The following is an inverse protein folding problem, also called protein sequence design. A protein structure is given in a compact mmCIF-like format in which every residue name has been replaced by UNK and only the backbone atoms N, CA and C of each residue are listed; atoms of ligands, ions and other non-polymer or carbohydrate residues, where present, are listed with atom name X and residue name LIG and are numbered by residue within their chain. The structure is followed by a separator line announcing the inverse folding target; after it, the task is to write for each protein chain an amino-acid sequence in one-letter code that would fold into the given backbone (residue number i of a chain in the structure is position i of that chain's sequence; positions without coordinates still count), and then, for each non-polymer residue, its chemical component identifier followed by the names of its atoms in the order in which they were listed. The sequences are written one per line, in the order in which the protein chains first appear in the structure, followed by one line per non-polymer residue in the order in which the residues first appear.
data_IF_978129305901
#
_entry.id   IF_978129305901
#
_cell.length_a   1.000
_cell.length_b   1.000
_cell.length_c   1.000
_cell.angle_alpha   90.00
_cell.angle_beta   90.00
_cell.angle_gamma   90.00
#
_symmetry.space_group_name_H-M   'P 1'
#
loop_
_entity.id
_entity.type
_entity.pdbx_description
1 polymer ?
#
# COMPACT_ATOMS: atom_id res chain seq x y z
N UNK A 1 39.95 9.39 68.23
CA UNK A 1 39.06 8.66 68.12
C UNK A 1 37.94 9.51 69.12
N UNK A 2 38.56 10.62 70.13
CA UNK A 2 37.66 11.56 70.33
C UNK A 2 36.95 12.78 69.66
N UNK A 3 37.46 12.88 68.64
CA UNK A 3 36.99 14.74 67.56
C UNK A 3 35.79 14.23 67.20
N UNK A 4 35.11 12.61 66.44
CA UNK A 4 34.32 12.68 65.71
C UNK A 4 33.22 12.57 66.93
N UNK A 5 33.29 12.06 68.11
CA UNK A 5 32.21 12.21 68.79
C UNK A 5 31.22 13.63 69.25
N UNK A 6 32.40 14.22 69.25
CA UNK A 6 32.37 15.91 70.00
C UNK A 6 31.31 16.28 68.82
N UNK A 7 31.59 15.74 67.48
CA UNK A 7 31.28 16.40 66.40
C UNK A 7 29.92 16.02 66.07
N UNK A 8 29.52 15.00 66.38
CA UNK A 8 28.13 13.88 66.52
C UNK A 8 27.14 14.81 67.60
N UNK A 9 28.04 15.26 69.28
CA UNK A 9 27.00 15.90 69.87
C UNK A 9 27.01 17.08 69.68
N UNK A 10 27.58 17.65 69.36
CA UNK A 10 27.56 19.18 68.82
C UNK A 10 26.29 19.58 67.50
N UNK A 11 26.30 18.49 67.20
CA UNK A 11 25.30 18.51 65.73
C UNK A 11 24.08 17.85 66.37
N UNK A 12 24.20 17.01 67.25
CA UNK A 12 22.84 16.63 67.88
C UNK A 12 22.01 17.45 68.89
N UNK A 13 23.11 18.13 69.55
CA UNK A 13 22.62 20.14 70.33
C UNK A 13 21.75 20.90 69.36
N UNK A 14 22.83 21.22 68.45
CA UNK A 14 22.45 21.82 67.53
C UNK A 14 21.19 21.41 66.72
N UNK A 15 20.82 20.49 66.22
CA UNK A 15 19.71 19.69 65.80
C UNK A 15 18.12 19.97 66.89
N UNK A 16 18.38 19.64 68.05
CA UNK A 16 17.43 19.76 69.58
C UNK A 16 16.90 21.56 69.55
N UNK A 17 18.21 21.99 69.45
CA UNK A 17 18.44 23.62 69.44
C UNK A 17 17.33 24.22 68.58
N UNK A 18 17.48 23.86 67.29
CA UNK A 18 17.07 24.13 65.87
C UNK A 18 15.55 23.44 65.97
N UNK A 19 15.07 22.83 66.52
CA UNK A 19 13.64 22.17 66.62
C UNK A 19 12.63 23.08 67.28
N UNK A 20 13.29 23.37 68.56
CA UNK A 20 12.27 24.52 69.84
C UNK A 20 12.45 25.68 69.62
N UNK A 21 13.66 26.20 68.30
CA UNK A 21 13.11 27.58 68.60
C UNK A 21 13.51 28.23 67.04
N UNK A 22 12.36 28.00 66.40
CA UNK A 22 12.47 28.15 64.66
C UNK A 22 12.75 29.11 64.04
N UNK A 23 12.73 30.56 65.44
CA UNK A 23 13.25 31.75 64.58
C UNK A 23 14.13 32.96 65.70
N UNK A 24 15.78 32.12 66.49
CA UNK A 24 16.29 33.04 66.87
C UNK A 24 17.73 33.05 65.68
N UNK A 25 18.13 34.12 65.76
CA UNK A 25 19.04 34.59 64.95
C UNK A 25 20.79 34.08 65.62
N UNK A 26 20.62 32.73 65.27
CA UNK A 26 22.05 32.37 65.95
C UNK A 26 23.09 32.73 65.59
N UNK A 27 23.40 33.74 64.35
CA UNK A 27 24.95 34.31 64.14
C UNK A 27 25.44 35.39 65.07
N UNK A 28 24.79 35.71 65.84
CA UNK A 28 25.62 36.55 67.20
C UNK A 28 25.97 36.35 68.55
N UNK A 29 26.15 34.71 69.11
CA UNK A 29 26.45 34.44 70.07
C UNK A 29 27.62 33.67 70.06
N UNK A 30 28.00 33.56 68.96
CA UNK A 30 29.55 32.43 68.68
C UNK A 30 30.87 33.16 68.30
N UNK A 31 31.85 32.97 68.88
CA UNK A 31 32.86 33.66 68.41
C UNK A 31 33.66 33.18 66.88
N UNK A 32 33.84 34.39 66.70
CA UNK A 32 34.52 34.18 64.54
C UNK A 32 35.08 32.78 64.44
N UNK A 33 36.40 32.74 65.41
CA UNK A 33 37.00 31.48 65.17
C UNK A 33 36.21 30.10 64.74
N UNK A 34 35.21 29.99 65.35
CA UNK A 34 34.87 28.77 65.54
C UNK A 34 33.40 28.53 64.08
N UNK A 35 32.59 30.11 64.29
CA UNK A 35 31.65 30.26 63.18
C UNK A 35 32.05 30.04 61.75
N UNK A 36 33.37 30.17 61.21
CA UNK A 36 34.38 30.17 60.34
C UNK A 36 34.63 28.54 59.56
N UNK A 37 34.07 27.99 60.81
CA UNK A 37 34.59 26.42 60.58
C UNK A 37 33.45 25.19 60.24
N UNK A 38 31.63 25.84 60.48
CA UNK A 38 31.03 25.33 60.46
C UNK A 38 30.02 25.92 58.76
N UNK A 39 30.11 24.61 58.28
CA UNK A 39 29.45 24.59 56.75
C UNK A 39 28.47 25.29 56.48
N UNK A 40 27.49 25.46 57.43
CA UNK A 40 25.52 25.62 57.73
C UNK A 40 25.32 27.14 58.17
N UNK A 41 26.67 28.06 58.62
CA UNK A 41 26.38 29.35 59.09
C UNK A 41 27.00 30.40 57.95
N UNK A 42 26.07 31.84 57.47
CA UNK A 42 26.42 32.10 56.74
C UNK A 42 27.61 33.30 57.16
N UNK A 43 29.13 32.68 56.98
CA UNK A 43 29.94 33.90 57.72
C UNK A 43 30.58 34.81 56.16
N UNK A 44 30.50 35.79 56.88
CA UNK A 44 30.63 36.92 56.07
C UNK A 44 31.76 37.19 55.11
N UNK A 45 32.52 35.67 55.18
CA UNK A 45 33.74 35.68 54.74
C UNK A 45 33.56 35.29 53.23
N UNK A 46 32.12 34.45 52.68
CA UNK A 46 32.20 33.98 51.50
C UNK A 46 32.27 34.57 50.14
N UNK A 47 31.98 35.85 50.20
CA UNK A 47 32.60 36.29 48.81
C UNK A 47 33.79 37.29 48.26
N UNK A 48 34.63 36.66 49.68
CA UNK A 48 36.15 37.30 49.13
C UNK A 48 36.96 35.89 48.42
N UNK A 49 36.40 34.89 48.51
CA UNK A 49 37.27 33.48 47.97
C UNK A 49 36.68 33.64 46.53
N UNK A 50 37.62 32.67 45.86
CA UNK A 50 37.40 32.34 44.61
C UNK A 50 36.57 31.70 44.16
N UNK A 51 36.05 30.44 45.62
CA UNK A 51 35.20 29.58 45.56
C UNK A 51 34.17 29.91 45.79
N UNK A 52 33.85 31.06 46.48
CA UNK A 52 32.82 31.42 47.19
C UNK A 52 31.91 32.56 46.52
N UNK A 53 32.61 32.75 45.09
CA UNK A 53 32.30 33.38 44.19
C UNK A 53 31.66 32.80 43.27
N UNK A 54 31.66 31.64 43.15
CA UNK A 54 31.13 30.72 42.13
C UNK A 54 30.20 30.46 43.05
N UNK A 55 30.13 30.33 44.48
CA UNK A 55 28.89 29.76 44.98
C UNK A 55 28.05 30.69 45.46
N UNK A 56 28.13 31.98 45.01
CA UNK A 56 26.94 32.72 45.72
C UNK A 56 26.07 32.81 44.85
N UNK A 57 25.78 32.53 43.42
CA UNK A 57 24.93 32.57 42.76
C UNK A 57 23.95 31.04 43.35
N UNK A 58 24.22 30.16 43.34
CA UNK A 58 23.66 28.98 43.91
C UNK A 58 23.26 29.00 45.05
N UNK A 59 24.30 29.66 45.69
CA UNK A 59 23.68 29.78 47.74
C UNK A 59 22.38 30.57 48.00
N UNK A 60 22.19 31.94 47.23
CA UNK A 60 20.91 33.00 46.96
C UNK A 60 19.82 32.23 46.80
N UNK A 61 19.54 30.91 45.25
CA UNK A 61 18.61 30.38 45.32
C UNK A 61 18.15 29.48 46.59
N UNK A 62 18.93 28.42 47.39
CA UNK A 62 18.73 27.54 48.07
C UNK A 62 17.63 28.11 49.09
N UNK A 63 18.53 29.93 49.73
CA UNK A 63 18.14 30.54 50.88
C UNK A 63 16.65 30.74 50.60
N UNK A 64 16.41 31.33 48.99
CA UNK A 64 14.96 31.51 48.80
C UNK A 64 14.01 30.70 48.84
N UNK A 65 14.13 29.39 48.74
CA UNK A 65 13.05 28.05 48.81
C UNK A 65 12.73 27.62 47.13
N UNK A 66 13.31 27.66 46.44
CA UNK A 66 12.80 27.32 45.13
C UNK A 66 13.50 26.54 44.73
N UNK A 67 12.43 25.51 44.93
CA UNK A 67 12.97 24.17 43.84
C UNK A 67 13.51 23.76 42.26
N UNK A 68 14.59 22.92 42.86
CA UNK A 68 15.67 23.63 41.40
C UNK A 68 14.81 22.14 40.36
N UNK A 69 14.34 23.32 39.35
CA UNK A 69 14.03 22.21 37.67
C UNK A 69 14.19 21.37 37.68
N UNK A 70 13.75 19.96 36.89
CA UNK A 70 14.99 18.91 36.85
C UNK A 70 15.29 18.78 35.43
N UNK A 71 15.83 20.04 34.85
CA UNK A 71 16.83 20.12 33.80
C UNK A 71 17.50 21.06 33.30
N UNK A 72 18.63 21.65 34.75
CA UNK A 72 19.04 23.02 34.69
C UNK A 72 20.85 22.21 35.26
N UNK A 73 21.04 21.27 34.78
CA UNK A 73 22.45 21.01 34.61
C UNK A 73 22.57 20.89 33.26
N UNK A 74 22.84 21.96 32.28
CA UNK A 74 23.65 22.37 31.34
C UNK A 74 24.56 23.66 31.20
N UNK A 75 25.31 23.63 31.58
CA UNK A 75 26.26 24.94 31.76
C UNK A 75 26.83 24.46 30.30
N UNK A 76 27.36 26.11 29.51
CA UNK A 76 27.65 25.85 27.96
C UNK A 76 29.14 25.20 28.13
N UNK A 77 29.77 25.28 29.48
CA UNK A 77 31.07 25.15 29.03
C UNK A 77 31.05 23.37 28.94
N UNK A 78 30.24 22.56 29.46
CA UNK A 78 30.16 21.09 29.63
C UNK A 78 29.42 20.63 28.51
N UNK A 79 28.23 21.08 27.65
CA UNK A 79 28.23 21.19 25.99
C UNK A 79 29.35 21.64 24.84
N UNK A 80 30.40 22.17 25.09
CA UNK A 80 32.08 22.37 24.42
C UNK A 80 32.53 21.12 24.67
N UNK A 81 33.09 20.44 26.25
CA UNK A 81 33.98 19.42 26.34
C UNK A 81 33.10 18.51 25.57
N UNK A 82 31.70 17.70 25.99
CA UNK A 82 30.88 16.44 25.08
C UNK A 82 31.25 16.93 23.49
N UNK A 83 31.14 18.46 22.96
CA UNK A 83 31.36 18.40 21.43
C UNK A 83 32.62 18.27 21.01
N UNK A 84 33.38 18.56 21.80
CA UNK A 84 34.99 18.45 21.40
C UNK A 84 35.29 17.31 21.70
N UNK A 85 34.93 15.86 22.48
CA UNK A 85 35.06 14.73 22.19
C UNK A 85 33.81 14.16 21.40
N UNK A 86 33.03 14.42 21.60
CA UNK A 86 32.09 14.07 19.75
C UNK A 86 33.57 13.59 18.54
N UNK A 87 33.89 15.18 18.46
CA UNK A 87 34.49 15.52 17.09
C UNK A 87 35.93 15.09 16.95
N UNK A 88 36.89 14.51 18.41
CA UNK A 88 37.83 13.23 18.09
C UNK A 88 37.64 12.00 18.06
N UNK A 89 36.53 11.71 18.47
CA UNK A 89 35.54 10.08 18.44
C UNK A 89 35.29 10.02 16.75
N UNK A 90 34.93 11.20 15.65
CA UNK A 90 34.44 11.32 14.40
C UNK A 90 35.54 11.39 13.81
N UNK A 91 36.97 11.68 14.00
CA UNK A 91 38.12 11.51 13.39
C UNK A 91 38.89 10.14 13.28
N UNK A 92 38.74 9.20 13.79
CA UNK A 92 39.25 8.04 13.98
C UNK A 92 38.62 6.84 12.67
N UNK A 93 39.72 6.24 11.72
CA UNK A 93 39.34 5.51 10.39
C UNK A 93 38.75 4.55 10.65
N UNK A 94 38.27 4.10 11.75
CA UNK A 94 37.68 2.47 12.14
C UNK A 94 36.25 3.04 13.01
N UNK A 95 35.84 4.10 13.41
CA UNK A 95 34.75 4.66 13.64
C UNK A 95 33.51 5.07 12.32
N UNK A 96 34.36 5.73 11.78
CA UNK A 96 33.44 5.64 9.97
C UNK A 96 33.05 4.40 9.24
N UNK A 97 34.17 3.13 9.60
CA UNK A 97 33.21 1.94 9.09
C UNK A 97 32.01 1.54 10.12
N UNK A 98 32.33 1.63 10.91
CA UNK A 98 31.15 0.86 11.73
C UNK A 98 29.82 1.57 11.44
N UNK A 99 30.35 2.90 11.66
CA UNK A 99 28.78 3.96 11.19
C UNK A 99 28.52 4.14 9.84
N UNK A 100 29.28 3.45 8.89
CA UNK A 100 28.95 3.40 7.48
C UNK A 100 28.15 1.70 7.16
N UNK A 101 28.34 0.64 8.19
CA UNK A 101 27.97 -0.44 8.45
C UNK A 101 26.55 -0.27 9.01
N UNK A 102 26.51 0.43 10.44
CA UNK A 102 24.98 1.03 10.86
C UNK A 102 24.45 1.78 10.04
N UNK A 103 24.54 2.71 8.89
CA UNK A 103 23.85 3.37 8.14
C UNK A 103 23.12 2.67 6.92
N UNK A 104 24.22 1.29 6.42
CA UNK A 104 23.82 0.59 5.62
C UNK A 104 23.01 -0.80 6.25
N UNK A 105 23.02 -1.18 7.64
CA UNK A 105 22.17 -1.59 8.42
C UNK A 105 20.72 -1.13 8.82
N UNK A 106 20.55 0.42 9.19
CA UNK A 106 19.71 0.99 9.42
C UNK A 106 19.08 1.35 8.01
N UNK A 107 19.31 1.89 6.46
CA UNK A 107 18.86 1.51 5.58
C UNK A 107 18.20 0.21 5.08
N UNK A 108 19.03 -0.47 5.12
CA UNK A 108 18.60 -2.04 4.54
C UNK A 108 16.99 -2.33 5.22
N UNK A 109 16.65 -1.83 6.81
CA UNK A 109 15.63 -1.95 7.93
C UNK A 109 14.73 -1.01 8.02
N UNK A 110 14.96 0.13 6.83
CA UNK A 110 13.96 1.27 6.37
C UNK A 110 13.41 0.98 5.27
N UNK A 111 14.12 -0.10 4.26
CA UNK A 111 14.06 -0.32 3.10
C UNK A 111 13.25 -1.59 3.46
N UNK A 112 13.63 -2.62 4.51
CA UNK A 112 12.71 -3.56 4.90
C UNK A 112 11.04 -3.19 5.62
N UNK A 113 10.96 -1.97 6.30
CA UNK A 113 10.59 -1.48 6.68
C UNK A 113 9.32 -0.63 5.57
N UNK A 114 10.04 0.19 4.79
CA UNK A 114 9.19 0.40 3.76
C UNK A 114 8.54 -0.47 2.70
N UNK A 115 9.28 -1.72 2.80
CA UNK A 115 8.62 -3.10 1.76
C UNK A 115 7.77 -3.29 2.58
N UNK A 116 7.67 -3.45 3.95
CA UNK A 116 6.34 -4.03 4.93
C UNK A 116 5.33 -3.25 5.16
N UNK A 117 5.59 -1.58 5.21
CA UNK A 117 4.57 -0.51 5.00
C UNK A 117 4.00 -0.83 3.46
N UNK A 118 4.70 -0.93 2.43
CA UNK A 118 4.09 -1.22 0.98
C UNK A 118 3.38 -2.28 0.91
N UNK A 119 3.83 -3.17 1.60
CA UNK A 119 2.65 -4.56 1.77
C UNK A 119 1.12 -4.39 2.46
N UNK A 120 1.57 -3.63 3.59
CA UNK A 120 0.13 -3.18 4.71
C UNK A 120 -0.65 -2.05 3.94
N UNK A 121 -0.07 -1.27 3.00
CA UNK A 121 -0.76 -0.34 2.42
C UNK A 121 -1.29 -0.77 1.18
N UNK A 122 -1.21 -1.96 0.62
CA UNK A 122 -1.75 -2.20 -0.30
C UNK A 122 -1.14 -1.84 -1.60
N UNK A 123 -0.04 -0.83 -1.53
CA UNK A 123 0.30 -0.02 -2.73
C UNK A 123 1.22 -1.45 -3.81
N UNK A 124 0.57 -1.85 -4.54
CA UNK A 124 0.67 -2.66 -5.34
C UNK A 124 0.88 -2.13 -6.86
N UNK A 125 1.84 -2.02 -7.50
CA UNK A 125 2.57 -1.39 -8.66
C UNK A 125 1.62 -2.32 -9.88
N UNK A 126 0.50 -2.65 -9.64
CA UNK A 126 -0.27 -3.69 -11.01
C UNK A 126 -1.36 -2.35 -11.68
N UNK A 127 -0.91 -2.35 -13.17
CA UNK A 127 -2.13 -1.56 -13.51
C UNK A 127 -3.19 -1.84 -13.71
N UNK A 128 -3.97 -0.83 -13.50
CA UNK A 128 -5.90 -1.03 -13.51
C UNK A 128 -6.49 -2.06 -14.41
N UNK A 129 -7.20 -2.88 -14.02
CA UNK A 129 -8.48 -3.50 -14.88
C UNK A 129 -9.53 -2.72 -15.50
N UNK A 130 -9.58 -2.60 -17.04
CA UNK A 130 -11.01 -1.84 -17.64
C UNK A 130 -11.79 -2.82 -17.63
N UNK A 131 -13.13 -2.27 -17.36
CA UNK A 131 -14.52 -3.34 -18.48
C UNK A 131 -14.93 -2.29 -19.01
N UNK A 132 -14.99 -2.68 -20.28
CA UNK A 132 -15.57 -1.59 -21.51
C UNK A 132 -16.59 -2.42 -21.82
N UNK A 133 -17.74 -1.61 -22.10
CA UNK A 133 -19.01 -1.66 -22.44
C UNK A 133 -18.93 -2.22 -24.26
N UNK A 134 -19.43 -2.94 -24.61
CA UNK A 134 -19.59 -3.88 -26.08
C UNK A 134 -20.79 -3.55 -26.76
N UNK A 135 -21.20 -2.48 -27.47
CA UNK A 135 -22.43 -2.50 -28.30
C UNK A 135 -22.23 -1.20 -29.80
N UNK A 136 -23.55 -1.24 -30.11
CA UNK A 136 -23.50 -0.17 -30.99
C UNK A 136 -23.70 1.12 -30.79
N UNK A 137 -24.23 1.27 -29.31
CA UNK A 137 -24.55 3.03 -28.65
C UNK A 137 -23.36 3.52 -28.21
N UNK A 138 -22.37 2.96 -27.36
CA UNK A 138 -21.12 2.87 -27.38
C UNK A 138 -20.59 4.29 -27.79
N UNK A 139 -20.78 5.59 -27.16
CA UNK A 139 -19.48 6.78 -27.23
C UNK A 139 -18.36 6.28 -27.69
N UNK A 140 -17.68 6.60 -29.26
CA UNK A 140 -16.81 6.55 -29.84
C UNK A 140 -15.02 7.22 -28.96
N UNK A 141 -15.43 8.61 -28.64
CA UNK A 141 -14.77 9.50 -28.05
C UNK A 141 -14.86 9.06 -26.31
N UNK A 142 -15.66 8.34 -26.03
CA UNK A 142 -15.24 7.92 -24.40
C UNK A 142 -14.07 6.70 -24.70
N UNK A 143 -14.19 6.21 -25.46
CA UNK A 143 -13.49 4.93 -25.87
C UNK A 143 -12.27 5.04 -26.58
N UNK A 144 -11.67 6.25 -27.17
CA UNK A 144 -10.54 6.93 -27.67
C UNK A 144 -10.06 7.45 -26.01
N UNK A 145 -10.85 8.06 -25.45
CA UNK A 145 -10.33 8.35 -23.59
C UNK A 145 -9.48 7.71 -23.18
N UNK A 146 -10.46 6.38 -23.20
CA UNK A 146 -10.08 5.30 -22.06
C UNK A 146 -8.92 4.76 -22.81
N UNK A 147 -9.00 4.80 -24.28
CA UNK A 147 -7.50 4.12 -25.08
C UNK A 147 -6.38 5.29 -25.15
N UNK A 148 -6.54 6.34 -24.79
CA UNK A 148 -5.10 7.26 -24.56
C UNK A 148 -4.82 7.07 -22.98
N UNK A 149 -5.76 6.84 -21.73
CA UNK A 149 -5.41 6.70 -20.79
C UNK A 149 -4.27 5.44 -20.59
N UNK A 150 -5.54 4.46 -21.11
CA UNK A 150 -4.05 2.99 -20.91
C UNK A 150 -2.85 2.82 -21.74
N UNK A 151 -2.84 3.93 -22.96
CA UNK A 151 -1.64 4.17 -23.86
C UNK A 151 -0.75 5.10 -22.64
N UNK A 152 -1.41 5.97 -21.98
CA UNK A 152 -0.39 6.88 -20.85
C UNK A 152 0.43 5.78 -19.99
N UNK A 153 -0.19 4.53 -19.80
CA UNK A 153 0.42 4.00 -18.60
C UNK A 153 1.49 2.82 -19.70
N UNK A 154 1.65 3.49 -20.53
CA UNK A 154 2.73 2.28 -21.42
C UNK A 154 2.57 0.85 -20.95
N UNK A 155 1.62 0.39 -21.28
CA UNK A 155 1.52 -1.19 -21.03
C UNK A 155 2.28 -2.01 -22.11
N UNK A 156 3.21 -3.05 -21.84
CA UNK A 156 4.01 -3.80 -22.40
C UNK A 156 2.78 -4.58 -23.04
N UNK A 157 1.82 -4.87 -22.54
CA UNK A 157 0.72 -6.50 -22.40
C UNK A 157 -0.43 -5.85 -22.52
N UNK A 158 -1.19 -6.25 -23.13
CA UNK A 158 -3.53 -6.45 -22.61
C UNK A 158 -3.47 -7.38 -22.90
N UNK A 159 -3.81 -7.80 -21.96
CA UNK A 159 -5.03 -9.42 -21.81
C UNK A 159 -5.93 -8.90 -22.04
N UNK A 160 -6.68 -9.64 -23.43
CA UNK A 160 -7.81 -9.05 -23.70
C UNK A 160 -9.22 -10.27 -23.54
N UNK A 161 -10.54 -9.73 -22.35
CA UNK A 161 -10.93 -11.03 -21.51
C UNK A 161 -12.57 -10.39 -22.83
N UNK A 162 -12.93 -11.24 -23.67
CA UNK A 162 -13.70 -11.29 -24.53
C UNK A 162 -14.51 -12.27 -24.41
N UNK A 163 -16.01 -12.20 -24.39
CA UNK A 163 -17.11 -13.32 -24.47
C UNK A 163 -17.27 -13.52 -25.88
N UNK A 164 -16.96 -15.09 -26.12
CA UNK A 164 -16.60 -15.65 -27.69
C UNK A 164 -18.09 -16.89 -27.37
N UNK A 165 -18.83 -16.56 -28.42
CA UNK A 165 -19.95 -18.16 -29.15
C UNK A 165 -19.27 -19.08 -29.49
N UNK A 166 -19.71 -19.80 -28.42
CA UNK A 166 -19.20 -21.40 -28.67
C UNK A 166 -19.85 -22.47 -27.93
N UNK A 167 -19.47 -23.33 -28.78
CA UNK A 167 -20.35 -25.19 -28.07
C UNK A 167 -19.12 -25.74 -27.10
N UNK A 168 -18.28 -25.45 -27.07
CA UNK A 168 -17.26 -26.14 -25.68
C UNK A 168 -17.54 -24.99 -24.74
N UNK A 169 -17.14 -25.86 -23.26
CA UNK A 169 -17.23 -25.11 -22.19
C UNK A 169 -15.94 -24.87 -21.34
N UNK A 170 -14.89 -24.04 -22.55
CA UNK A 170 -13.61 -24.14 -22.04
C UNK A 170 -13.12 -23.11 -22.61
N UNK A 171 -12.08 -21.92 -21.73
CA UNK A 171 -11.40 -20.89 -22.03
C UNK A 171 -10.67 -20.70 -23.38
N UNK A 172 -10.42 -20.01 -24.52
CA UNK A 172 -9.41 -20.41 -25.94
C UNK A 172 -8.44 -19.12 -25.47
N UNK A 173 -7.38 -19.20 -25.31
CA UNK A 173 -5.95 -18.61 -25.15
C UNK A 173 -5.70 -18.63 -27.09
N UNK A 174 -5.70 -17.82 -27.09
CA UNK A 174 -4.59 -17.34 -28.95
C UNK A 174 -3.11 -17.50 -27.94
N UNK A 175 -2.56 -17.98 -29.01
CA UNK A 175 -1.10 -18.19 -29.06
C UNK A 175 -0.46 -17.93 -30.87
N UNK A 176 -1.41 -17.29 -31.59
CA UNK A 176 -0.63 -17.15 -32.43
C UNK A 176 0.43 -15.74 -32.76
N UNK A 177 1.38 -16.19 -33.34
CA UNK A 177 2.25 -14.55 -33.42
C UNK A 177 1.47 -13.41 -33.55
N UNK A 178 0.60 -13.15 -34.00
CA UNK A 178 -0.20 -11.82 -33.71
C UNK A 178 -1.36 -12.19 -33.97
N UNK A 179 -2.28 -11.86 -33.41
CA UNK A 179 -4.01 -11.36 -33.13
C UNK A 179 -4.94 -10.86 -33.97
N UNK A 180 -5.01 -11.01 -34.96
CA UNK A 180 -5.68 -10.80 -36.20
C UNK A 180 -7.51 -10.21 -35.92
N UNK A 181 -8.19 -9.37 -37.06
CA UNK A 181 -9.52 -9.54 -37.10
C UNK A 181 -9.62 -10.14 -38.65
N UNK A 182 -11.06 -10.50 -38.98
CA UNK A 182 -11.24 -10.94 -40.17
C UNK A 182 -12.09 -9.54 -40.84
N UNK A 183 -11.90 -8.87 -40.26
CA UNK A 183 -12.33 -6.74 -40.65
C UNK A 183 -11.56 -6.48 -41.83
N UNK A 184 -12.43 -5.44 -42.46
CA UNK A 184 -11.73 -4.47 -43.56
C UNK A 184 -11.78 -2.94 -43.13
N UNK A 185 -10.82 -1.85 -42.81
CA UNK A 185 -9.21 -3.16 -43.09
C UNK A 185 -8.77 -4.03 -41.53
N UNK A 186 -7.85 -4.58 -42.40
CA UNK A 186 -7.38 -5.73 -40.95
C UNK A 186 -6.85 -4.66 -40.01
N UNK A 187 -7.09 -5.24 -38.59
CA UNK A 187 -6.96 -5.13 -37.11
C UNK A 187 -5.92 -6.33 -36.72
N UNK A 188 -4.86 -5.48 -36.41
CA UNK A 188 -3.48 -7.19 -36.23
C UNK A 188 -2.67 -6.69 -34.80
N UNK A 189 -2.35 -7.26 -33.72
CA UNK A 189 -1.11 -6.76 -32.95
C UNK A 189 -0.48 -7.59 -32.91
N UNK A 190 0.86 -7.68 -32.00
CA UNK A 190 2.08 -8.55 -32.08
C UNK A 190 0.77 -9.38 -30.69
N UNK A 191 1.49 -10.56 -30.73
CA UNK A 191 1.10 -11.30 -29.66
C UNK A 191 2.11 -11.73 -28.65
N UNK A 192 1.93 -12.12 -27.51
CA UNK A 192 2.84 -12.52 -26.13
C UNK A 192 2.70 -14.18 -26.33
N UNK A 193 3.23 -15.17 -26.57
CA UNK A 193 3.39 -16.22 -26.50
C UNK A 193 3.91 -16.66 -25.06
N UNK A 194 4.49 -15.88 -24.23
CA UNK A 194 5.20 -16.12 -23.02
C UNK A 194 3.97 -15.71 -21.77
N UNK A 195 3.02 -14.63 -22.15
CA UNK A 195 2.06 -14.80 -21.59
C UNK A 195 0.70 -15.27 -21.19
N UNK A 196 0.91 -15.39 -22.71
CA UNK A 196 -0.28 -17.32 -23.40
C UNK A 196 -0.18 -17.85 -22.38
N UNK A 197 1.16 -18.62 -22.52
CA UNK A 197 1.25 -19.98 -21.98
C UNK A 197 1.46 -19.85 -20.38
N UNK A 198 1.42 -18.56 -19.92
CA UNK A 198 1.39 -18.73 -18.28
C UNK A 198 0.55 -18.37 -18.30
N UNK A 199 -0.82 -17.75 -18.75
CA UNK A 199 -2.11 -17.72 -18.48
C UNK A 199 -2.83 -18.63 -18.43
N UNK A 200 -2.44 -19.80 -19.86
CA UNK A 200 -2.69 -21.33 -19.97
C UNK A 200 -2.06 -22.49 -17.94
N UNK A 201 -1.06 -21.78 -17.72
CA UNK A 201 -0.43 -22.33 -16.52
C UNK A 201 -1.12 -21.84 -15.53
N UNK A 202 -1.24 -20.62 -15.08
CA UNK A 202 -1.98 -20.43 -14.33
C UNK A 202 -3.96 -21.04 -14.26
N UNK A 203 -4.36 -21.01 -15.04
CA UNK A 203 -6.14 -21.46 -15.33
C UNK A 203 -5.72 -22.76 -14.61
N UNK A 204 -4.60 -23.55 -15.24
CA UNK A 204 -4.68 -24.93 -14.74
C UNK A 204 -4.30 -25.09 -13.25
N UNK A 205 -3.59 -24.19 -12.29
CA UNK A 205 -2.97 -24.73 -11.49
C UNK A 205 -3.95 -23.72 -10.60
N UNK A 206 -4.50 -22.89 -10.52
CA UNK A 206 -5.75 -22.51 -10.08
C UNK A 206 -6.33 -23.74 -9.39
N UNK A 207 -6.05 -23.73 -7.38
CA UNK A 207 -6.64 -24.61 -7.09
C UNK A 207 -8.31 -23.82 -6.21
N UNK A 208 -9.11 -24.62 -6.36
CA UNK A 208 -8.93 -26.52 -6.43
C UNK A 208 -8.92 -27.05 -7.58
N UNK A 209 -10.03 -26.89 -8.61
CA UNK A 209 -9.98 -27.90 -9.43
C UNK A 209 -9.36 -27.18 -10.89
N UNK A 210 -8.91 -25.79 -11.09
CA UNK A 210 -8.74 -25.34 -12.13
C UNK A 210 -9.72 -24.83 -13.21
N UNK A 211 -9.21 -23.86 -14.01
CA UNK A 211 -10.16 -23.36 -14.93
C UNK A 211 -9.87 -24.40 -16.38
N UNK A 212 -10.65 -25.00 -17.08
CA UNK A 212 -10.18 -25.35 -18.53
C UNK A 212 -10.35 -24.73 -19.15
N UNK A 213 -8.84 -24.38 -20.07
CA UNK A 213 -8.30 -23.78 -20.52
C UNK A 213 -7.80 -24.30 -21.87
N UNK A 214 -7.64 -24.03 -23.08
CA UNK A 214 -6.30 -24.31 -24.49
C UNK A 214 -6.26 -23.14 -25.07
N UNK A 215 -4.96 -23.27 -25.44
CA UNK A 215 -4.49 -22.32 -26.79
C UNK A 215 -5.11 -22.84 -28.17
N UNK A 216 -5.17 -21.91 -28.83
CA UNK A 216 -5.38 -21.55 -30.43
C UNK A 216 -4.80 -20.73 -31.13
N UNK A 217 -4.15 -21.01 -32.22
CA UNK A 217 -3.45 -20.13 -33.42
C UNK A 217 -4.49 -19.37 -34.24
N UNK A 218 -5.34 -20.39 -34.48
CA UNK A 218 -6.51 -19.97 -35.09
C UNK A 218 -7.79 -18.52 -34.87
N UNK A 219 -7.72 -18.44 -33.71
CA UNK A 219 -9.12 -17.60 -33.04
C UNK A 219 -8.87 -16.18 -33.50
N UNK A 220 -9.43 -15.94 -34.35
CA UNK A 220 -9.62 -14.20 -34.82
C UNK A 220 -10.39 -13.52 -33.97
N UNK A 221 -9.93 -12.24 -33.69
CA UNK A 221 -11.10 -11.00 -33.10
C UNK A 221 -12.39 -11.14 -33.30
N UNK A 222 -13.30 -11.39 -32.52
CA UNK A 222 -14.35 -10.91 -32.94
C UNK A 222 -15.06 -9.62 -33.58
N UNK A 223 -15.68 -9.43 -34.58
CA UNK A 223 -16.51 -8.08 -34.68
C UNK A 223 -16.63 -7.13 -33.67
N UNK A 224 -16.98 -7.35 -32.84
CA UNK A 224 -17.24 -6.47 -31.51
C UNK A 224 -15.81 -6.22 -30.67
N UNK A 225 -15.61 -7.27 -30.39
CA UNK A 225 -14.22 -6.56 -30.01
C UNK A 225 -13.30 -5.70 -31.21
N UNK A 226 -13.20 -5.91 -32.32
CA UNK A 226 -12.19 -5.26 -33.64
C UNK A 226 -12.79 -4.11 -33.18
N UNK A 227 -14.36 -3.78 -33.05
CA UNK A 227 -14.93 -2.23 -33.14
C UNK A 227 -14.25 -1.62 -32.06
N UNK A 228 -14.16 -2.16 -30.57
CA UNK A 228 -13.99 -1.33 -29.22
C UNK A 228 -12.66 -0.69 -29.60
N UNK A 229 -11.56 -2.59 -30.04
CA UNK A 229 -9.62 -1.88 -30.04
C UNK A 229 -9.75 -1.23 -31.09
N UNK A 230 -10.36 -0.88 -32.28
CA UNK A 230 -9.96 0.24 -33.03
C UNK A 230 -10.60 1.79 -32.28
N UNK A 231 -11.57 1.92 -32.07
CA UNK A 231 -11.80 2.75 -31.11
C UNK A 231 -11.12 3.33 -30.29
N UNK A 232 -10.64 2.24 -28.81
CA UNK A 232 -9.42 2.46 -28.26
C UNK A 232 -8.10 3.24 -29.04
N UNK A 233 -7.78 2.79 -30.21
CA UNK A 233 -6.35 3.23 -30.84
C UNK A 233 -5.52 2.95 -29.70
N UNK A 234 -5.44 1.78 -29.31
CA UNK A 234 -4.09 1.06 -28.92
C UNK A 234 -3.08 1.15 -29.43
N UNK A 235 -1.97 1.55 -28.78
CA UNK A 235 -0.58 1.69 -29.67
C UNK A 235 -0.08 0.34 -30.42
N UNK A 236 0.73 0.48 -31.49
CA UNK A 236 0.52 -1.01 -32.32
C UNK A 236 1.77 -1.49 -31.76
N UNK A 237 2.47 -1.38 -30.97
CA UNK A 237 3.46 -2.05 -30.09
C UNK A 237 3.03 -2.73 -28.91
N UNK A 238 1.75 -2.56 -28.86
CA UNK A 238 1.74 -3.59 -27.30
C UNK A 238 0.70 -4.36 -27.68
N UNK A 239 1.41 -5.43 -26.88
CA UNK A 239 1.29 -7.17 -27.22
C UNK A 239 -0.15 -7.67 -26.73
N UNK A 240 -0.71 -8.18 -27.68
CA UNK A 240 -2.31 -8.60 -27.74
C UNK A 240 -2.14 -10.10 -27.03
N UNK A 241 -2.89 -10.43 -25.76
CA UNK A 241 -3.41 -11.69 -25.75
C UNK A 241 -4.78 -11.70 -25.82
N UNK A 242 -5.37 -12.76 -26.05
CA UNK A 242 -6.69 -12.56 -26.38
C UNK A 242 -7.13 -13.71 -25.42
N UNK A 243 -8.12 -13.76 -24.55
CA UNK A 243 -8.59 -15.15 -23.87
C UNK A 243 -10.08 -15.16 -24.26
N UNK A 244 -10.65 -15.91 -25.07
CA UNK A 244 -12.03 -16.00 -25.15
C UNK A 244 -12.86 -16.95 -24.44
N UNK A 245 -13.82 -15.78 -23.44
CA UNK A 245 -14.13 -17.09 -22.66
C UNK A 245 -15.55 -17.49 -23.59
N UNK A 246 -15.90 -18.46 -23.39
CA UNK A 246 -17.41 -19.01 -23.73
C UNK A 246 -18.75 -19.29 -23.26
N UNK A 247 -19.23 -18.67 -24.03
CA UNK A 247 -20.61 -18.30 -24.22
C UNK A 247 -21.32 -19.28 -24.62
N UNK A 248 -22.24 -20.60 -24.31
CA UNK A 248 -22.66 -21.43 -24.60
C UNK A 248 -24.44 -21.23 -24.54
N UNK A 249 -24.89 -21.54 -25.77
CA UNK A 249 -26.50 -21.32 -25.57
C UNK A 249 -27.34 -22.08 -24.75
N UNK A 250 -26.82 -23.21 -24.58
CA UNK A 250 -27.70 -24.62 -23.58
C UNK A 250 -27.43 -24.31 -21.90
N UNK A 251 -28.57 -23.36 -21.40
CA UNK A 251 -28.78 -23.02 -20.49
C UNK A 251 -27.56 -24.11 -19.09
N UNK A 252 -27.64 -25.43 -19.20
CA UNK A 252 -27.73 -26.06 -18.14
C UNK A 252 -25.79 -26.32 -18.60
N UNK A 253 -24.89 -25.96 -19.47
CA UNK A 253 -23.72 -26.02 -19.77
C UNK A 253 -23.09 -24.55 -19.38
N UNK A 254 -23.64 -23.84 -19.03
CA UNK A 254 -23.44 -22.44 -18.74
C UNK A 254 -22.59 -22.39 -17.52
N UNK A 255 -21.50 -21.58 -17.37
CA UNK A 255 -20.48 -21.45 -15.78
C UNK A 255 -21.25 -20.43 -15.17
N UNK A 256 -21.36 -21.02 -13.75
CA UNK A 256 -21.41 -20.34 -12.50
C UNK A 256 -21.33 -19.07 -12.38
N UNK A 257 -21.21 -17.91 -11.25
CA UNK A 257 -20.62 -16.98 -11.25
C UNK A 257 -18.97 -17.26 -10.57
N UNK A 258 -18.93 -18.60 -9.61
CA UNK A 258 -17.94 -18.53 -9.29
C UNK A 258 -16.84 -18.99 -9.67
N UNK A 259 -17.11 -19.88 -11.03
CA UNK A 259 -16.47 -20.25 -12.12
C UNK A 259 -15.34 -18.51 -13.18
N UNK A 260 -16.63 -18.01 -13.22
CA UNK A 260 -15.89 -16.21 -13.75
C UNK A 260 -14.97 -16.03 -13.17
N UNK A 261 -15.25 -16.16 -11.66
CA UNK A 261 -14.61 -15.36 -10.62
C UNK A 261 -13.32 -16.38 -10.26
N UNK A 262 -13.18 -17.64 -10.62
CA UNK A 262 -12.03 -18.04 -10.50
C UNK A 262 -11.09 -18.07 -11.80
N UNK A 263 -11.60 -17.46 -13.14
CA UNK A 263 -11.01 -17.04 -13.96
C UNK A 263 -10.21 -15.75 -13.77
N UNK A 264 -10.89 -14.81 -13.08
CA UNK A 264 -10.47 -13.29 -12.53
C UNK A 264 -9.33 -13.74 -11.81
N UNK A 265 -9.68 -14.58 -10.93
CA UNK A 265 -8.52 -14.77 -9.55
C UNK A 265 -7.29 -15.66 -10.64
N UNK A 266 -7.34 -16.52 -10.94
CA UNK A 266 -6.26 -16.71 -12.06
C UNK A 266 -5.37 -15.67 -13.18
N UNK A 267 -5.99 -14.92 -13.29
CA UNK A 267 -5.48 -13.38 -14.21
C UNK A 267 -4.60 -12.62 -12.97
N UNK A 268 -5.82 -12.38 -11.55
CA UNK A 268 -4.94 -11.56 -11.01
C UNK A 268 -3.62 -12.45 -10.22
N UNK A 269 -3.76 -13.71 -10.02
CA UNK A 269 -2.67 -14.32 -9.38
C UNK A 269 -1.24 -14.09 -10.61
N UNK A 270 -1.69 -14.08 -11.29
CA UNK A 270 -0.34 -14.16 -12.71
C UNK A 270 -0.04 -12.92 -12.67
N UNK A 271 -0.22 -11.93 -12.63
CA UNK A 271 -0.03 -10.41 -12.17
C UNK A 271 0.39 -9.76 -10.82
N UNK A 272 0.17 -11.07 -9.85
CA UNK A 272 0.69 -10.58 -8.36
C UNK A 272 1.48 -11.50 -7.97
N UNK A 273 2.10 -12.45 -8.52
CA UNK A 273 2.99 -13.15 -8.68
C UNK A 273 4.09 -13.04 -7.95
N UNK A 274 4.53 -13.03 -6.98
CA UNK A 274 6.14 -12.35 -5.90
C UNK A 274 7.04 -13.63 -6.52
N UNK A 275 8.33 -12.77 -7.26
CA UNK A 275 9.22 -13.32 -8.13
C UNK A 275 10.02 -14.02 -6.49
N UNK A 276 9.42 -15.75 -6.45
CA UNK A 276 10.01 -16.18 -5.29
C UNK A 276 11.35 -16.74 -5.94
N UNK A 277 12.43 -15.96 -5.64
CA UNK A 277 14.26 -16.42 -5.91
C UNK A 277 14.45 -17.90 -5.04
N UNK A 278 13.53 -18.96 -5.89
CA UNK A 278 14.27 -20.20 -5.87
C UNK A 278 15.18 -20.08 -6.46
N UNK A 279 16.48 -20.12 -6.70
CA UNK A 279 16.94 -20.72 -7.35
C UNK A 279 17.76 -19.45 -8.55
N UNK A 280 17.72 -18.36 -8.51
CA UNK A 280 18.57 -17.65 -9.03
C UNK A 280 18.55 -17.29 -10.58
N UNK A 281 16.96 -17.88 -10.93
CA UNK A 281 16.20 -17.47 -11.96
C UNK A 281 15.20 -16.45 -11.69
N UNK A 282 15.04 -15.07 -12.03
CA UNK A 282 14.11 -14.22 -11.86
C UNK A 282 13.13 -14.49 -12.72
N UNK A 283 12.19 -14.98 -12.73
CA UNK A 283 10.54 -15.32 -13.31
C UNK A 283 9.86 -13.97 -13.67
N UNK A 284 10.40 -12.85 -13.98
CA UNK A 284 9.35 -11.62 -13.34
C UNK A 284 8.24 -11.93 -13.93
N UNK A 285 7.34 -11.56 -12.92
CA UNK A 285 5.78 -11.23 -13.07
C UNK A 285 5.77 -10.21 -14.10
N UNK A 286 4.33 -10.40 -14.67
CA UNK A 286 3.73 -9.21 -15.86
C UNK A 286 3.34 -8.50 -15.36
N UNK A 287 3.85 -7.54 -14.46
CA UNK A 287 3.56 -6.27 -13.65
C UNK A 287 2.67 -5.61 -14.65
N UNK A 288 3.48 -5.11 -16.12
CA UNK A 288 3.56 -4.27 -16.73
C UNK A 288 2.49 -4.87 -18.24
N UNK A 289 1.09 -5.48 -17.53
CA UNK A 289 0.23 -5.62 -18.12
C UNK A 289 -1.62 -5.03 -17.93
N UNK A 290 -2.10 -4.65 -19.10
CA UNK A 290 -3.62 -4.25 -18.28
C UNK A 290 -4.18 -5.14 -18.96
N UNK A 291 -5.52 -5.13 -18.01
CA UNK A 291 -6.47 -6.17 -18.12
C UNK A 291 -7.66 -5.32 -18.88
N UNK A 292 -7.93 -5.63 -20.15
CA UNK A 292 -9.13 -4.90 -21.10
C UNK A 292 -10.23 -6.16 -20.86
N UNK A 293 -10.82 -6.42 -19.98
CA UNK A 293 -12.75 -6.93 -20.22
C UNK A 293 -13.62 -6.29 -20.95
N UNK A 294 -14.07 -6.78 -21.93
CA UNK A 294 -15.08 -6.30 -22.59
C UNK A 294 -16.30 -7.15 -22.51
N UNK A 295 -17.76 -6.50 -22.47
CA UNK A 295 -19.10 -6.99 -22.41
C UNK A 295 -19.85 -6.11 -22.08
N UNK A 296 -21.33 -6.05 -21.73
CA UNK A 296 -22.30 -5.63 -21.30
C UNK A 296 -22.69 -5.78 -19.88
N UNK A 297 -22.89 -4.66 -19.10
CA UNK A 297 -23.49 -5.00 -17.92
C UNK A 297 -25.13 -4.46 -17.74
N UNK A 298 -25.90 -4.09 -18.77
CA UNK A 298 -26.52 -4.18 -18.85
C UNK A 298 -27.98 -4.93 -18.67
N UNK A 299 -28.75 -5.20 -18.05
CA UNK A 299 -29.84 -6.36 -18.71
C UNK A 299 -30.68 -5.94 -19.82
N UNK A 300 -30.64 -7.58 -20.70
CA UNK A 300 -31.07 -7.71 -22.21
C UNK A 300 -32.81 -7.49 -22.10
N UNK A 301 -33.07 -7.30 -20.78
CA UNK A 301 -34.92 -6.98 -20.79
C UNK A 301 -35.56 -5.96 -20.68
N UNK A 302 -34.92 -4.74 -20.05
CA UNK A 302 -35.48 -3.88 -19.86
C UNK A 302 -34.52 -3.10 -20.30
N UNK A 303 -35.32 -1.76 -20.92
CA UNK A 303 -34.36 -0.44 -20.76
C UNK A 303 -34.28 -0.05 -19.14
N UNK A 304 -32.29 -0.15 -18.93
CA UNK A 304 -31.92 0.07 -17.81
C UNK A 304 -32.08 1.21 -17.22
N UNK A 305 -33.16 0.75 -15.67
CA UNK A 305 -33.24 1.61 -15.24
C UNK A 305 -32.81 2.78 -14.90
N UNK A 306 -32.99 4.26 -14.16
CA UNK A 306 -31.71 4.89 -13.48
C UNK A 306 -31.00 4.53 -12.43
N UNK A 307 -31.89 3.76 -11.94
CA UNK A 307 -31.89 3.14 -10.53
C UNK A 307 -31.11 2.15 -10.71
N UNK A 308 -30.79 1.32 -11.96
CA UNK A 308 -30.02 0.38 -12.46
C UNK A 308 -28.97 0.60 -12.34
N UNK A 309 -28.12 1.54 -13.39
CA UNK A 309 -27.09 2.31 -13.15
C UNK A 309 -26.00 2.59 -11.98
N UNK A 310 -27.27 3.25 -11.32
CA UNK A 310 -26.85 3.50 -9.59
C UNK A 310 -26.59 2.79 -8.80
N UNK A 311 -27.26 1.69 -9.00
CA UNK A 311 -26.60 0.24 -7.93
C UNK A 311 -25.60 -0.93 -8.53
N UNK A 312 -25.67 -0.86 -9.83
CA UNK A 312 -24.08 -0.86 -10.39
C UNK A 312 -22.98 -0.69 -9.69
N UNK A 313 -23.29 1.07 -10.09
CA UNK A 313 -22.42 2.00 -9.15
C UNK A 313 -21.28 1.78 -7.96
N UNK A 314 -22.71 1.71 -6.96
CA UNK A 314 -22.61 1.09 -6.12
C UNK A 314 -21.91 -0.46 -5.67
N UNK A 315 -22.25 -0.90 -6.05
CA UNK A 315 -21.43 -2.23 -6.15
C UNK A 315 -20.26 -2.87 -6.50
N UNK A 316 -20.12 -2.07 -7.05
CA UNK A 316 -18.37 -1.81 -7.79
C UNK A 316 -17.28 -0.92 -7.14
N UNK A 317 -18.21 0.23 -6.51
CA UNK A 317 -17.45 1.04 -5.81
C UNK A 317 -16.91 0.57 -4.63
N UNK A 318 -17.65 -0.86 -4.16
CA UNK A 318 -16.59 -1.75 -3.02
C UNK A 318 -15.16 -1.89 -3.41
N UNK A 319 -13.91 -1.65 -2.40
CA UNK A 319 -12.52 -1.91 -1.57
C UNK A 319 -12.45 -2.99 -2.28
N UNK A 320 -13.14 -4.04 -2.00
CA UNK A 320 -12.37 -5.66 -2.15
C UNK A 320 -13.10 -6.38 -3.61
N UNK A 321 -12.61 -7.02 -4.38
CA UNK A 321 -12.90 -8.13 -5.00
C UNK A 321 -14.42 -8.57 -4.63
N UNK A 322 -14.12 -9.52 -3.57
CA UNK A 322 -14.75 -10.69 -2.91
C UNK A 322 -16.83 -9.46 -2.33
N UNK A 323 -16.10 -8.32 -1.72
CA UNK A 323 -17.45 -7.78 -1.91
C UNK A 323 -18.28 -7.19 -2.95
N UNK A 324 -17.37 -6.64 -4.14
CA UNK A 324 -17.89 -6.37 -5.11
C UNK A 324 -18.81 -7.64 -5.89
N UNK A 325 -17.96 -8.99 -5.60
CA UNK A 325 -18.89 -10.37 -5.97
C UNK A 325 -20.03 -10.93 -5.82
N UNK A 326 -20.24 -10.31 -4.74
CA UNK A 326 -21.14 -10.52 -3.56
C UNK A 326 -22.50 -9.27 -3.93
N UNK A 327 -21.98 -8.19 -4.27
CA UNK A 327 -23.03 -6.83 -3.95
C UNK A 327 -23.44 -7.04 -6.18
N UNK A 328 -22.38 -7.81 -6.97
CA UNK A 328 -22.75 -8.07 -8.43
C UNK A 328 -23.96 -9.08 -8.25
N UNK A 329 -23.39 -10.55 -7.61
CA UNK A 329 -24.14 -11.06 -7.60
C UNK A 329 -25.58 -10.91 -6.87
N UNK A 330 -26.19 -10.32 -5.90
CA UNK A 330 -27.34 -9.83 -5.13
C UNK A 330 -28.15 -9.14 -6.28
N UNK A 331 -27.34 -7.86 -6.94
CA UNK A 331 -27.74 -6.91 -7.89
C UNK A 331 -28.95 -7.60 -8.92
N UNK A 332 -28.23 -9.24 -10.19
CA UNK A 332 -28.40 -9.39 -11.21
C UNK A 332 -29.20 -10.35 -10.38
N UNK A 333 -29.27 -11.09 -9.59
CA UNK A 333 -30.33 -12.16 -9.13
C UNK A 333 -31.94 -11.47 -8.41
N UNK A 334 -31.55 -9.90 -7.58
CA UNK A 334 -32.62 -9.06 -7.78
C UNK A 334 -33.47 -8.53 -8.70
N UNK A 335 -32.57 -8.18 -9.63
CA UNK A 335 -32.99 -7.31 -11.47
C UNK A 335 -33.61 -8.53 -12.15
N UNK A 336 -32.97 -9.98 -12.54
CA UNK A 336 -33.44 -11.10 -12.76
C UNK A 336 -35.30 -10.89 -12.29
N UNK A 337 -35.59 -10.91 -11.25
CA UNK A 337 -37.18 -10.75 -11.12
C UNK A 337 -37.56 -12.56 -11.15
N UNK A 338 -36.79 -13.55 -11.11
CA UNK A 338 -37.02 -14.60 -11.38
C UNK A 338 -35.80 -15.87 -10.70
N UNK A 339 -36.62 -17.21 -10.80
CA UNK A 339 -35.40 -18.17 -9.71
C UNK A 339 -33.80 -17.57 -9.88
N UNK A 340 -33.23 -17.55 -9.25
CA UNK A 340 -31.49 -17.53 -9.56
C UNK A 340 -31.45 -18.70 -10.75
N UNK A 341 -30.74 -18.23 -11.90
CA UNK A 341 -30.14 -19.03 -12.87
C UNK A 341 -28.45 -19.47 -12.26
N UNK A 342 -28.35 -20.88 -12.99
CA UNK A 342 -27.42 -21.34 -12.30
C UNK A 342 -26.16 -20.53 -13.45
N UNK A 343 -26.27 -20.03 -14.39
CA UNK A 343 -25.28 -19.67 -15.27
C UNK A 343 -25.41 -17.92 -15.34
N UNK A 344 -24.09 -17.41 -15.65
CA UNK A 344 -23.86 -16.25 -15.96
C UNK A 344 -24.96 -15.67 -17.28
N UNK A 345 -25.19 -14.83 -17.96
CA UNK A 345 -25.52 -14.25 -18.68
C UNK A 345 -24.15 -13.95 -20.05
N UNK A 346 -24.48 -14.74 -20.61
CA UNK A 346 -22.66 -14.48 -21.65
C UNK A 346 -22.20 -12.91 -22.06
N UNK A 347 -23.03 -12.31 -22.36
CA UNK A 347 -22.99 -10.48 -22.28
C UNK A 347 -22.04 -10.56 -20.73
N UNK A 348 -22.10 -11.17 -19.62
CA UNK A 348 -21.64 -10.40 -18.56
C UNK A 348 -20.69 -10.80 -18.25
N UNK A 349 -20.18 -11.98 -18.58
CA UNK A 349 -18.97 -12.77 -18.47
C UNK A 349 -17.58 -12.20 -18.14
N UNK A 350 -17.68 -11.65 -18.88
CA UNK A 350 -16.34 -10.17 -19.23
C UNK A 350 -16.17 -9.67 -17.46
N UNK A 351 -17.31 -8.77 -17.23
CA UNK A 351 -17.57 -8.39 -15.73
C UNK A 351 -17.25 -8.70 -14.80
N UNK A 352 -17.81 -10.38 -14.26
CA UNK A 352 -17.32 -11.44 -13.63
C UNK A 352 -15.69 -11.35 -13.23
N UNK A 353 -15.18 -11.83 -14.42
CA UNK A 353 -14.09 -11.76 -14.49
C UNK A 353 -12.85 -10.76 -14.40
N UNK A 354 -13.38 -9.68 -14.45
CA UNK A 354 -13.15 -8.42 -14.69
C UNK A 354 -12.47 -8.43 -12.92
N UNK A 355 -13.54 -7.83 -12.29
CA UNK A 355 -14.07 -7.94 -10.94
C UNK A 355 -13.18 -8.60 -10.63
N UNK A 356 -12.81 -10.00 -10.50
CA UNK A 356 -12.18 -11.10 -9.63
C UNK A 356 -10.48 -10.09 -9.95
N UNK A 357 -10.34 -10.21 -11.17
CA UNK A 357 -9.00 -9.97 -12.23
C UNK A 357 -8.29 -8.32 -11.22
N UNK A 358 -9.37 -7.49 -11.04
CA UNK A 358 -8.89 -5.99 -10.24
C UNK A 358 -8.34 -6.75 -8.60
N UNK A 359 -8.90 -7.29 -7.77
CA UNK A 359 -8.70 -7.30 -6.58
C UNK A 359 -8.79 -6.32 -5.22
N UNK A 360 -7.72 -6.25 -5.09
CA UNK A 360 -8.39 -4.62 -4.01
C UNK A 360 -8.02 -3.68 -4.78
N UNK A 361 -8.73 -2.26 -4.79
CA UNK A 361 -8.52 -1.32 -4.76
C UNK A 361 -10.29 -0.96 -5.50
N UNK A 362 -10.55 0.83 -5.50
CA UNK A 362 -12.14 0.86 -5.48
C UNK A 362 -12.51 1.27 -7.08
N UNK A 363 -13.41 0.91 -7.31
CA UNK A 363 -14.24 0.72 -8.85
C UNK A 363 -14.71 2.09 -9.61
N UNK A 364 -13.93 3.02 -10.19
CA UNK A 364 -14.18 4.10 -10.67
C UNK A 364 -15.24 4.28 -12.06
N UNK A 365 -16.64 4.90 -12.40
CA UNK A 365 -16.82 4.64 -13.99
C UNK A 365 -15.79 5.33 -14.46
N UNK A 366 -15.87 5.13 -15.92
CA UNK A 366 -15.64 6.03 -16.91
C UNK A 366 -15.86 7.02 -17.23
N UNK A 367 -15.48 7.91 -17.73
CA UNK A 367 -16.42 9.37 -18.51
C UNK A 367 -17.01 8.50 -19.73
N UNK A 368 -18.44 9.19 -19.81
CA UNK A 368 -19.21 8.67 -20.79
C UNK A 368 -19.91 7.69 -20.72
N UNK A 369 -19.34 6.86 -19.42
CA UNK A 369 -20.55 5.73 -19.02
C UNK A 369 -20.26 4.60 -19.69
N UNK A 370 -18.67 4.48 -20.81
CA UNK A 370 -18.34 3.73 -22.29
C UNK A 370 -17.69 2.32 -20.99
N UNK A 371 -17.84 2.54 -19.62
CA UNK A 371 -17.13 1.35 -18.73
C UNK A 371 -16.79 1.74 -17.15
N UNK A 372 -15.70 0.58 -16.60
CA UNK A 372 -15.41 1.08 -15.50
C UNK A 372 -13.89 0.79 -15.21
N UNK A 373 -13.08 1.40 -14.66
CA UNK A 373 -11.83 1.09 -14.05
C UNK A 373 -11.50 0.43 -13.07
N UNK A 374 -10.91 -0.50 -12.53
CA UNK A 374 -11.36 -1.15 -11.05
C UNK A 374 -9.67 -1.49 -10.93
N UNK A 375 -9.52 -1.91 -9.66
CA UNK A 375 -8.23 -2.01 -9.06
C UNK A 375 -6.74 -1.06 -8.74
N UNK A 376 -7.88 0.55 -9.21
CA UNK A 376 -7.52 1.97 -8.96
C UNK A 376 -7.23 1.82 -7.44
N UNK A 377 -6.04 2.18 -6.63
CA UNK A 377 -6.28 2.82 -5.27
C UNK A 377 -6.18 3.87 -5.74
N UNK A 378 -6.91 5.27 -5.50
CA UNK A 378 -6.50 6.41 -5.67
C UNK A 378 -5.81 6.72 -4.73
N UNK A 379 -4.51 7.21 -5.11
CA UNK A 379 -3.44 8.13 -4.43
C UNK A 379 -4.07 9.36 -3.74
N UNK A 380 -4.59 9.36 -2.75
CA UNK A 380 -5.23 10.59 -2.04
C UNK A 380 -3.73 10.93 -1.03
#
# INVERSE_FOLDING_TARGET
MAPNVRLLLWGLVLGVLAAFLPRLDLPSILPASVSSRLPFLPSHALHTTEVGKRWAGPFARYQAGIEPHPGHEHSVEADWEAEIEMQLRFGSKESGRELEKEYKRQLREVERRAEHAGVENGLRETLPVYFVEQGDDVDIGALERIGAEINSLNPQSVILLAPHETTTSHLVVTSAPHVTSASSPPLSFPSSPRLASALLRSFAHLAPSGVPATSSAVLALSSTSTRVLRALALDPDTELVNVALPVVEARDAQWGAERWWDVGKAVYGLLHEKDEVKGGQRRGGYRNAVVLALGTAAPKKKTPSSSFAKQLASALADQTSHAREQSLHALYSSASGTKPQRGVDGARVALYAAVAAAGDGEGEPLEGGAGWRLGHLPVR
#
